data_IF_512453417166
#
_entry.id   IF_512453417166
#
_cell.length_a   1.000
_cell.length_b   1.000
_cell.length_c   1.000
_cell.angle_alpha   90.00
_cell.angle_beta   90.00
_cell.angle_gamma   90.00
#
_symmetry.space_group_name_H-M   'P 1'
#
loop_
_entity.id
_entity.type
_entity.pdbx_description
1 polymer ?
#
# COMPACT_ATOMS: atom_id res chain seq x y z
N UNK A 1 12.73 1.21 -19.30
CA UNK A 1 11.44 0.17 -18.73
C UNK A 1 10.93 0.38 -17.40
N UNK A 2 9.28 0.03 -17.13
CA UNK A 2 8.79 1.03 -15.87
C UNK A 2 8.41 -0.15 -14.96
N UNK A 3 8.60 0.78 -13.83
CA UNK A 3 8.88 0.19 -12.57
C UNK A 3 8.05 -1.26 -12.25
N UNK A 4 6.59 -0.49 -12.96
CA UNK A 4 5.40 -1.89 -12.53
C UNK A 4 6.18 -2.68 -13.62
N UNK A 5 6.71 -2.69 -14.95
CA UNK A 5 6.49 -3.97 -15.74
C UNK A 5 7.72 -5.05 -15.12
N UNK A 6 8.90 -3.98 -14.46
CA UNK A 6 9.50 -5.01 -13.69
C UNK A 6 9.09 -5.69 -12.41
N UNK A 7 8.07 -5.12 -11.75
CA UNK A 7 7.15 -5.88 -11.01
C UNK A 7 6.39 -6.91 -11.22
N UNK A 8 5.41 -7.00 -12.45
CA UNK A 8 5.25 -7.65 -13.11
C UNK A 8 6.19 -9.14 -13.33
N UNK A 9 6.68 -8.61 -14.26
CA UNK A 9 8.07 -9.84 -14.91
C UNK A 9 8.56 -10.48 -13.85
N UNK A 10 8.96 -9.70 -12.28
CA UNK A 10 9.31 -10.65 -11.22
C UNK A 10 8.14 -11.45 -9.97
N UNK A 11 6.95 -10.40 -10.61
CA UNK A 11 5.63 -11.70 -9.90
C UNK A 11 5.90 -12.84 -10.54
N UNK A 12 5.76 -12.85 -12.15
CA UNK A 12 5.54 -13.95 -12.74
C UNK A 12 6.88 -14.96 -12.45
N UNK A 13 8.47 -14.65 -12.55
CA UNK A 13 9.11 -15.51 -12.28
C UNK A 13 8.79 -15.83 -11.11
N UNK A 14 8.36 -15.30 -10.14
CA UNK A 14 8.48 -16.23 -8.98
C UNK A 14 7.54 -16.90 -8.62
N UNK A 15 6.11 -16.62 -9.45
CA UNK A 15 5.28 -17.93 -9.55
C UNK A 15 5.78 -19.24 -10.04
N UNK A 16 6.38 -19.22 -11.20
CA UNK A 16 6.93 -20.06 -11.79
C UNK A 16 7.57 -20.66 -10.92
N UNK A 17 8.64 -20.22 -9.79
CA UNK A 17 9.45 -21.14 -8.96
C UNK A 17 8.53 -21.52 -7.91
N UNK A 18 7.60 -20.89 -7.64
CA UNK A 18 6.86 -21.81 -6.42
C UNK A 18 5.76 -22.96 -7.44
N UNK A 19 5.45 -23.29 -8.66
CA UNK A 19 4.61 -23.45 -9.16
C UNK A 19 5.52 -25.10 -9.39
N UNK A 20 7.12 -24.60 -9.87
CA UNK A 20 8.05 -25.88 -9.99
C UNK A 20 8.08 -26.44 -8.49
N UNK A 21 8.57 -25.66 -6.98
CA UNK A 21 7.99 -26.34 -5.86
C UNK A 21 7.19 -26.88 -5.73
N UNK A 22 5.82 -26.92 -6.04
CA UNK A 22 4.47 -27.44 -5.76
C UNK A 22 4.66 -28.86 -6.54
N UNK A 23 5.43 -28.70 -7.85
CA UNK A 23 5.36 -29.98 -8.29
C UNK A 23 6.22 -30.87 -8.28
N UNK A 24 7.40 -30.70 -7.54
CA UNK A 24 8.43 -31.66 -7.21
C UNK A 24 8.14 -32.14 -5.10
N UNK A 25 7.47 -30.87 -4.67
CA UNK A 25 6.95 -31.47 -3.41
C UNK A 25 5.70 -32.09 -3.41
N UNK A 26 5.12 -32.33 -4.26
CA UNK A 26 3.86 -32.91 -4.79
C UNK A 26 3.66 -34.38 -4.15
N UNK A 27 4.41 -34.98 -3.27
CA UNK A 27 4.71 -35.88 -3.08
C UNK A 27 3.78 -36.52 -1.76
N UNK A 28 2.78 -37.28 -1.84
CA UNK A 28 1.78 -37.49 -0.72
C UNK A 28 2.55 -37.59 0.42
N UNK A 29 2.59 -36.69 1.27
CA UNK A 29 2.60 -37.03 2.99
C UNK A 29 1.86 -37.12 3.83
N UNK A 30 1.72 -38.24 5.11
CA UNK A 30 0.69 -38.30 5.39
C UNK A 30 0.41 -37.06 6.51
N UNK A 31 -0.72 -36.26 6.90
CA UNK A 31 -0.88 -35.13 7.58
C UNK A 31 -1.80 -35.79 8.77
N UNK A 32 -1.45 -35.94 10.40
CA UNK A 32 -2.30 -36.24 10.99
C UNK A 32 -3.12 -34.99 11.67
N UNK A 33 -4.79 -35.17 11.06
CA UNK A 33 -5.45 -34.07 11.70
C UNK A 33 -5.85 -34.36 12.62
N UNK A 34 -6.72 -33.50 13.45
CA UNK A 34 -7.13 -33.70 14.55
C UNK A 34 -8.40 -34.84 14.99
N UNK A 35 -8.97 -35.30 13.80
CA UNK A 35 -10.05 -35.90 13.65
C UNK A 35 -9.80 -37.24 12.64
N UNK A 36 -8.82 -37.61 12.22
CA UNK A 36 -8.24 -38.80 11.50
C UNK A 36 -6.87 -38.31 10.50
N UNK A 37 -6.52 -38.87 9.17
CA UNK A 37 -5.10 -38.76 8.47
C UNK A 37 -6.04 -38.92 7.34
N UNK A 38 -4.82 -37.86 6.34
CA UNK A 38 -5.05 -37.76 5.32
C UNK A 38 -3.72 -37.76 4.15
N UNK A 39 -3.43 -38.19 2.81
CA UNK A 39 -2.19 -37.75 2.24
C UNK A 39 -2.51 -36.78 1.36
N UNK A 40 -2.07 -35.81 1.99
CA UNK A 40 -1.93 -34.19 0.94
C UNK A 40 -0.78 -33.95 0.98
N UNK A 41 -0.39 -33.32 -0.23
CA UNK A 41 0.83 -32.59 -0.44
C UNK A 41 1.02 -31.40 0.79
N UNK A 42 2.47 -31.20 1.19
CA UNK A 42 2.37 -30.56 2.12
C UNK A 42 2.63 -29.16 2.47
N UNK A 43 3.04 -29.06 1.03
CA UNK A 43 2.67 -27.39 0.57
C UNK A 43 1.29 -27.08 0.37
N UNK A 44 0.25 -28.07 -0.14
CA UNK A 44 -1.15 -27.04 -0.28
C UNK A 44 -1.47 -27.00 1.26
N UNK A 45 -1.01 -27.67 2.45
CA UNK A 45 -1.27 -27.44 3.92
C UNK A 45 -0.86 -25.76 4.27
N UNK A 46 0.73 -25.67 3.79
CA UNK A 46 1.29 -24.79 3.81
C UNK A 46 0.45 -23.02 3.19
N UNK A 47 0.55 -23.56 2.00
CA UNK A 47 -0.31 -22.35 1.03
C UNK A 47 -1.48 -21.79 1.91
N UNK A 48 -2.48 -23.20 2.33
CA UNK A 48 -3.75 -23.06 2.88
C UNK A 48 -4.01 -22.21 4.27
N UNK A 49 -2.96 -22.29 4.93
CA UNK A 49 -2.21 -21.83 6.53
C UNK A 49 -2.05 -20.20 6.35
N UNK A 50 -1.09 -20.13 5.43
CA UNK A 50 -0.80 -19.00 5.44
C UNK A 50 -1.87 -18.11 4.62
N UNK A 51 -2.61 -18.95 3.77
CA UNK A 51 -4.14 -18.08 3.19
C UNK A 51 -5.02 -17.64 4.34
N UNK A 52 -5.31 -18.70 5.20
CA UNK A 52 -5.87 -18.62 6.39
C UNK A 52 -5.64 -17.72 7.76
N UNK A 53 -4.01 -17.42 8.03
CA UNK A 53 -3.72 -16.36 8.34
C UNK A 53 -3.63 -14.91 8.21
N UNK A 54 -3.71 -14.39 6.51
CA UNK A 54 -3.52 -13.63 5.79
C UNK A 54 -5.33 -13.27 5.86
N UNK A 55 -6.20 -13.99 5.70
CA UNK A 55 -7.42 -13.53 5.46
C UNK A 55 -7.76 -13.25 7.70
N UNK A 56 -7.53 -13.54 8.28
CA UNK A 56 -7.77 -13.38 9.65
C UNK A 56 -7.02 -12.16 9.58
N UNK A 57 -5.73 -11.41 9.90
CA UNK A 57 -5.06 -10.36 9.65
C UNK A 57 -5.79 -9.19 8.61
N UNK A 58 -5.96 -9.37 7.78
CA UNK A 58 -6.84 -8.98 6.71
C UNK A 58 -7.98 -8.59 7.55
N UNK A 59 -8.82 -9.37 8.15
CA UNK A 59 -10.18 -8.85 8.78
C UNK A 59 -10.19 -8.11 9.96
N UNK A 60 -9.08 -8.57 10.45
CA UNK A 60 -8.69 -7.51 11.59
C UNK A 60 -8.18 -6.29 11.24
N UNK A 61 -7.75 -6.09 10.40
CA UNK A 61 -7.01 -4.92 9.46
C UNK A 61 -8.21 -3.80 9.42
N UNK A 62 -9.01 -4.31 8.66
CA UNK A 62 -10.45 -3.80 8.14
C UNK A 62 -10.94 -3.28 9.34
N UNK A 63 -11.05 -3.85 10.13
CA UNK A 63 -12.20 -3.67 11.90
C UNK A 63 -11.54 -2.71 11.89
N UNK A 64 -10.24 -2.39 12.39
CA UNK A 64 -9.28 -1.48 13.07
C UNK A 64 -9.39 -0.45 12.35
N UNK A 65 -9.13 -0.11 10.90
CA UNK A 65 -9.47 0.93 10.12
C UNK A 65 -10.43 1.84 9.69
N UNK A 66 -11.90 0.24 10.03
CA UNK A 66 -13.39 1.38 9.94
C UNK A 66 -13.90 1.92 10.98
N UNK A 67 -12.95 1.55 12.48
CA UNK A 67 -12.95 2.42 13.99
C UNK A 67 -12.65 3.29 13.82
N UNK A 68 -11.02 3.77 13.07
CA UNK A 68 -10.41 4.71 13.29
C UNK A 68 -11.36 5.64 11.96
N UNK A 69 -12.11 5.11 11.27
CA UNK A 69 -12.39 6.25 10.42
C UNK A 69 -13.58 6.68 10.91
N UNK A 70 -14.40 6.10 11.85
CA UNK A 70 -15.82 6.11 12.33
C UNK A 70 -15.56 7.48 13.77
N UNK A 71 -14.15 7.47 14.23
CA UNK A 71 -13.70 8.09 15.37
C UNK A 71 -12.70 9.79 14.88
N UNK A 72 -12.23 9.16 13.54
CA UNK A 72 -12.14 10.37 12.85
C UNK A 72 -13.40 11.89 12.27
N UNK A 73 -13.97 10.78 11.84
CA UNK A 73 -15.47 11.16 11.25
C UNK A 73 -16.29 12.39 12.68
N UNK A 74 -16.21 11.91 13.38
CA UNK A 74 -16.97 12.11 15.05
C UNK A 74 -16.48 13.67 15.22
N UNK A 75 -14.71 13.24 15.53
CA UNK A 75 -13.99 14.53 15.87
C UNK A 75 -13.66 15.85 14.92
N UNK A 76 -13.65 15.01 13.72
CA UNK A 76 -14.41 16.36 12.77
C UNK A 76 -15.33 16.89 12.59
N UNK A 77 -16.50 16.57 13.34
CA UNK A 77 -17.59 17.08 13.45
C UNK A 77 -17.98 17.83 14.53
N UNK A 78 -17.30 17.46 15.49
CA UNK A 78 -17.02 18.62 17.20
C UNK A 78 -16.42 19.54 16.86
N UNK A 79 -15.22 19.44 16.16
CA UNK A 79 -13.98 20.30 15.15
C UNK A 79 -14.92 21.51 14.53
N UNK A 80 -15.79 21.04 13.71
CA UNK A 80 -16.77 21.94 13.06
C UNK A 80 -17.93 22.61 13.74
N UNK A 81 -18.47 22.19 14.33
CA UNK A 81 -19.83 22.46 15.42
C UNK A 81 -18.91 23.51 16.67
N UNK A 82 -17.66 23.40 16.98
CA UNK A 82 -16.95 24.47 17.87
C UNK A 82 -16.41 25.17 17.34
N UNK A 83 -16.12 25.38 15.84
CA UNK A 83 -15.64 26.46 14.76
C UNK A 83 -16.43 27.83 14.73
N UNK A 84 -16.07 28.48 15.15
CA UNK A 84 -16.88 30.16 14.91
C UNK A 84 -16.96 29.91 13.24
N UNK A 85 -17.93 30.47 12.44
CA UNK A 85 -17.79 30.14 10.94
C UNK A 85 -16.87 31.24 10.64
N UNK A 86 -15.19 31.17 10.83
CA UNK A 86 -14.52 31.66 9.16
C UNK A 86 -13.46 31.53 8.69
N UNK A 87 -13.13 30.12 8.82
CA UNK A 87 -11.09 29.57 8.83
C UNK A 87 -11.10 28.55 7.81
N UNK A 88 -12.34 27.22 7.80
CA UNK A 88 -12.07 26.11 6.76
C UNK A 88 -11.91 26.21 5.37
N UNK A 89 -11.84 27.55 4.81
CA UNK A 89 -11.67 27.59 2.95
C UNK A 89 -10.32 27.74 2.51
N UNK A 90 -9.36 28.08 3.62
CA UNK A 90 -8.33 28.61 3.38
C UNK A 90 -6.84 27.43 3.07
N UNK A 91 -7.19 26.30 4.41
CA UNK A 91 -6.25 25.40 3.73
C UNK A 91 -5.72 24.18 3.02
N UNK A 92 -7.11 24.11 2.19
CA UNK A 92 -6.93 23.28 1.20
C UNK A 92 -6.65 23.77 0.18
N UNK A 93 -6.24 25.11 -0.82
CA UNK A 93 -5.69 25.76 -1.65
C UNK A 93 -4.34 25.92 -1.62
N UNK A 94 -3.75 26.02 -1.05
CA UNK A 94 -2.23 26.35 -0.12
C UNK A 94 -1.60 24.83 -0.69
N UNK A 95 -1.98 23.91 -0.38
CA UNK A 95 -1.03 22.57 -1.23
C UNK A 95 -1.11 22.18 -2.16
N UNK A 96 -1.87 22.48 -2.76
CA UNK A 96 -1.92 22.13 -4.42
C UNK A 96 -1.01 23.39 -5.21
N UNK A 97 -0.26 24.37 -4.70
CA UNK A 97 0.04 25.97 -5.42
C UNK A 97 1.17 25.42 -4.74
N UNK A 98 2.08 24.64 -4.44
CA UNK A 98 3.27 23.92 -4.12
C UNK A 98 4.10 22.84 -5.35
N UNK A 99 2.89 22.69 -5.95
CA UNK A 99 3.42 21.61 -7.10
C UNK A 99 3.85 22.45 -8.57
N UNK A 100 3.91 23.51 -8.79
CA UNK A 100 4.21 24.62 -9.72
C UNK A 100 5.93 25.02 -9.51
N UNK A 101 6.80 23.76 -9.73
CA UNK A 101 8.11 24.23 -9.78
C UNK A 101 8.50 25.29 -10.95
N UNK A 102 8.82 26.38 -11.00
CA UNK A 102 9.56 27.56 -11.19
C UNK A 102 10.80 26.68 -12.48
N UNK A 103 10.85 26.50 -13.48
CA UNK A 103 11.92 26.51 -14.52
C UNK A 103 12.92 27.79 -13.97
N UNK A 104 14.29 27.38 -13.59
CA UNK A 104 15.16 28.70 -13.52
C UNK A 104 15.33 29.03 -14.79
N UNK A 105 15.27 30.27 -14.95
CA UNK A 105 15.51 31.03 -16.17
C UNK A 105 16.64 31.41 -15.98
N UNK A 106 17.74 30.55 -16.18
CA UNK A 106 19.26 31.19 -16.44
C UNK A 106 18.93 32.36 -16.40
N UNK A 107 20.00 32.96 -15.54
CA UNK A 107 20.49 35.13 -15.62
C UNK A 107 21.45 35.03 -16.29
N UNK A 108 21.76 34.89 -17.69
CA UNK A 108 23.34 35.66 -17.68
C UNK A 108 23.22 37.00 -17.24
N UNK A 109 24.45 37.24 -16.62
CA UNK A 109 24.69 38.60 -15.83
C UNK A 109 25.33 39.06 -17.08
N UNK A 110 24.62 40.69 -17.32
CA UNK A 110 25.51 41.60 -18.04
C UNK A 110 25.15 42.91 -17.16
N UNK A 111 26.20 43.11 -16.54
CA UNK A 111 26.50 44.66 -15.61
C UNK A 111 26.57 45.54 -16.57
N UNK A 112 25.68 46.63 -16.49
CA UNK A 112 25.40 47.22 -17.25
C UNK A 112 26.15 48.54 -16.35
N UNK A 113 27.40 48.96 -16.90
CA UNK A 113 28.26 50.01 -16.32
C UNK A 113 28.20 51.18 -17.26
N UNK A 114 26.95 52.14 -17.36
CA UNK A 114 26.98 53.47 -17.79
C UNK A 114 27.65 54.54 -16.90
N UNK A 115 29.10 54.81 -16.53
CA UNK A 115 29.23 56.26 -16.35
C UNK A 115 30.26 56.73 -17.31
N UNK A 116 30.22 58.11 -16.94
CA UNK A 116 30.41 59.26 -18.23
C UNK A 116 31.92 59.03 -18.86
#
# INVERSE_FOLDING_TARGET
>A
MNKQQWTIILAFIFVLIVSVFAVINVRPVEVDYLFGTAEWPLILVIIGSVLMGGLIVAFAGIFQIVKLKRELKALKAERAAAAPAASTKKADKDLQKKSHVTPLKEQPASFDRKEK
#
